data_IF_780691698068
#
_entry.id   IF_780691698068
#
_cell.length_a   1.000
_cell.length_b   1.000
_cell.length_c   1.000
_cell.angle_alpha   90.00
_cell.angle_beta   90.00
_cell.angle_gamma   90.00
#
_symmetry.space_group_name_H-M   'P 1'
#
loop_
_entity.id
_entity.type
_entity.pdbx_description
1 polymer ?
#
# COMPACT_ATOMS: atom_id res chain seq x y z
N UNK A 1 -65.84 -14.09 33.42
CA UNK A 1 -65.55 -13.79 32.02
C UNK A 1 -64.06 -13.95 31.38
N UNK A 2 -63.66 -14.44 30.79
CA UNK A 2 -62.33 -14.24 30.10
C UNK A 2 -62.49 -13.65 28.96
N UNK A 3 -61.84 -12.59 28.94
CA UNK A 3 -61.35 -11.59 27.49
C UNK A 3 -60.37 -12.39 26.57
N UNK A 4 -60.81 -12.74 25.83
CA UNK A 4 -59.80 -13.38 24.05
C UNK A 4 -59.66 -11.96 23.89
N UNK A 5 -57.81 -11.77 23.68
CA UNK A 5 -57.14 -11.02 23.10
C UNK A 5 -57.06 -11.78 21.42
N UNK A 6 -57.31 -11.13 20.29
CA UNK A 6 -57.41 -11.05 19.16
C UNK A 6 -56.24 -10.92 18.87
N UNK A 7 -55.00 -11.34 18.60
CA UNK A 7 -54.19 -10.51 17.83
C UNK A 7 -53.73 -11.02 16.12
N UNK A 8 -54.20 -9.93 15.83
CA UNK A 8 -54.26 -9.82 14.40
C UNK A 8 -52.76 -9.54 13.84
N UNK A 9 -52.05 -10.85 13.40
CA UNK A 9 -50.60 -10.54 12.48
C UNK A 9 -51.00 -10.17 11.01
N UNK A 10 -50.75 -8.65 11.06
CA UNK A 10 -50.64 -8.31 9.29
C UNK A 10 -49.16 -8.76 9.14
N UNK A 11 -49.14 -9.83 8.18
CA UNK A 11 -48.38 -10.47 7.42
C UNK A 11 -48.06 -9.32 6.35
N UNK A 12 -47.38 -8.26 6.34
CA UNK A 12 -46.90 -7.42 5.27
C UNK A 12 -45.95 -8.35 4.42
N UNK A 13 -46.25 -8.38 2.78
CA UNK A 13 -45.52 -9.22 2.34
C UNK A 13 -44.58 -7.98 1.78
N UNK A 14 -43.22 -8.14 2.21
CA UNK A 14 -41.71 -7.90 1.87
C UNK A 14 -41.67 -8.12 0.32
N UNK A 15 -42.10 -6.53 -0.59
CA UNK A 15 -41.94 -6.97 -1.84
C UNK A 15 -40.11 -6.69 -1.78
N UNK A 16 -39.57 -7.75 -1.89
CA UNK A 16 -38.12 -7.78 -2.37
C UNK A 16 -38.30 -7.85 -4.14
N UNK A 17 -38.25 -5.99 -3.97
CA UNK A 17 -37.84 -5.80 -5.82
C UNK A 17 -36.17 -6.11 -5.74
N UNK A 18 -36.22 -7.28 -6.80
CA UNK A 18 -35.18 -8.14 -7.00
C UNK A 18 -34.57 -7.15 -7.96
N UNK A 19 -33.86 -5.23 -7.32
CA UNK A 19 -33.17 -5.33 -8.78
C UNK A 19 -32.27 -5.31 -9.30
N UNK A 20 -32.19 -6.22 -10.46
CA UNK A 20 -31.11 -6.63 -11.24
C UNK A 20 -30.68 -5.47 -11.79
N UNK A 21 -29.45 -5.42 -10.95
CA UNK A 21 -28.16 -4.64 -11.58
C UNK A 21 -27.69 -5.28 -13.29
N UNK A 22 -27.76 -4.13 -14.00
CA UNK A 22 -27.50 -4.76 -14.88
C UNK A 22 -26.05 -5.06 -14.71
N UNK A 23 -25.14 -6.36 -14.70
CA UNK A 23 -23.93 -5.87 -14.76
C UNK A 23 -23.92 -5.86 -16.24
N UNK A 24 -22.73 -4.47 -16.17
CA UNK A 24 -21.78 -3.73 -17.14
C UNK A 24 -20.87 -4.91 -17.21
N UNK A 25 -20.83 -6.23 -17.73
CA UNK A 25 -19.90 -6.89 -18.02
C UNK A 25 -18.61 -6.21 -18.78
N UNK A 26 -17.74 -5.62 -17.83
CA UNK A 26 -16.59 -4.88 -18.23
C UNK A 26 -15.22 -6.26 -18.09
N UNK A 27 -15.95 -7.09 -17.16
CA UNK A 27 -15.12 -8.22 -17.42
C UNK A 27 -15.55 -9.71 -17.05
N UNK A 28 -15.59 -10.36 -18.17
CA UNK A 28 -16.21 -11.78 -18.37
C UNK A 28 -15.37 -12.59 -17.64
N UNK A 29 -15.82 -13.18 -16.53
CA UNK A 29 -15.16 -14.46 -15.39
C UNK A 29 -15.36 -15.83 -16.32
N UNK A 30 -15.42 -15.37 -17.78
CA UNK A 30 -15.00 -16.35 -18.80
C UNK A 30 -13.53 -16.63 -19.53
N UNK A 31 -12.65 -15.76 -19.38
CA UNK A 31 -11.80 -15.38 -19.63
C UNK A 31 -10.41 -17.24 -19.78
N UNK A 32 -10.79 -17.85 -18.75
CA UNK A 32 -10.15 -19.31 -18.05
C UNK A 32 -10.46 -20.11 -19.66
N UNK A 33 -11.24 -19.90 -20.51
CA UNK A 33 -11.33 -20.51 -21.46
C UNK A 33 -11.46 -20.22 -22.97
N UNK A 34 -10.93 -18.32 -23.07
CA UNK A 34 -11.18 -17.81 -24.00
C UNK A 34 -9.60 -17.38 -24.23
N UNK A 35 -8.95 -17.22 -23.39
CA UNK A 35 -7.20 -17.35 -23.71
C UNK A 35 -6.57 -18.16 -24.49
N UNK A 36 -7.02 -19.18 -24.88
CA UNK A 36 -6.76 -20.27 -25.94
C UNK A 36 -6.57 -19.85 -27.97
N UNK A 37 -7.70 -18.91 -27.48
CA UNK A 37 -8.22 -18.58 -28.92
C UNK A 37 -7.85 -16.89 -29.32
N UNK A 38 -7.14 -16.04 -29.03
CA UNK A 38 -6.73 -14.74 -29.06
C UNK A 38 -5.06 -14.79 -29.59
N UNK A 39 -4.87 -14.14 -30.87
CA UNK A 39 -3.51 -14.13 -31.14
C UNK A 39 -2.43 -14.49 -31.01
N UNK A 40 -1.90 -15.34 -31.65
CA UNK A 40 -0.38 -16.31 -31.72
C UNK A 40 0.69 -15.21 -31.54
N UNK A 41 0.85 -13.85 -31.42
CA UNK A 41 2.01 -13.54 -31.64
C UNK A 41 2.34 -12.04 -30.56
N UNK A 42 1.24 -12.18 -29.60
CA UNK A 42 1.52 -11.20 -28.46
C UNK A 42 1.49 -12.10 -26.91
N UNK A 43 3.28 -12.14 -26.57
CA UNK A 43 3.02 -12.52 -25.04
C UNK A 43 2.29 -11.95 -23.64
N UNK A 44 1.18 -12.07 -24.09
CA UNK A 44 0.67 -11.43 -22.50
C UNK A 44 1.04 -11.91 -21.57
N UNK A 45 1.44 -11.03 -20.64
CA UNK A 45 1.93 -11.32 -19.26
C UNK A 45 0.64 -11.26 -18.46
N UNK A 46 0.39 -12.10 -17.76
CA UNK A 46 -0.85 -12.72 -17.11
C UNK A 46 -0.15 -12.00 -15.12
N UNK A 47 -1.46 -11.64 -14.73
CA UNK A 47 -0.81 -11.18 -13.04
C UNK A 47 -1.91 -12.13 -12.46
N UNK A 48 -1.78 -12.77 -11.48
CA UNK A 48 -2.29 -13.85 -10.54
C UNK A 48 -1.98 -13.01 -9.40
N UNK A 49 -3.14 -12.48 -8.93
CA UNK A 49 -3.65 -12.25 -7.69
C UNK A 49 -4.23 -12.91 -6.53
N UNK A 50 -3.18 -13.81 -5.70
CA UNK A 50 -3.56 -14.70 -4.78
C UNK A 50 -4.76 -14.81 -4.27
N UNK A 51 -4.50 -13.89 -3.18
CA UNK A 51 -5.59 -13.54 -2.24
C UNK A 51 -7.02 -13.12 -2.58
N UNK A 52 -7.00 -12.80 -3.81
CA UNK A 52 -8.32 -12.66 -4.53
C UNK A 52 -9.25 -13.97 -6.00
N UNK A 53 -8.23 -14.84 -5.96
CA UNK A 53 -8.61 -15.68 -6.89
C UNK A 53 -8.60 -14.85 -8.35
N UNK A 54 -7.76 -13.61 -8.59
CA UNK A 54 -7.72 -12.85 -9.57
C UNK A 54 -7.10 -13.13 -10.81
N UNK A 55 -7.00 -13.56 -12.45
CA UNK A 55 -6.78 -13.21 -13.21
C UNK A 55 -6.58 -12.17 -13.92
N UNK A 56 -5.61 -11.70 -14.37
CA UNK A 56 -5.61 -10.06 -14.97
C UNK A 56 -4.11 -10.01 -16.19
N UNK A 57 -4.33 -9.22 -16.91
CA UNK A 57 -4.01 -8.50 -17.53
C UNK A 57 -2.88 -7.21 -17.30
N UNK A 58 -1.86 -7.43 -17.50
CA UNK A 58 -0.94 -6.95 -16.90
C UNK A 58 -1.19 -4.98 -16.30
N UNK A 59 -1.40 -4.76 -17.40
CA UNK A 59 -1.82 -2.83 -17.59
C UNK A 59 -2.89 -3.02 -16.59
N UNK A 60 -3.98 -3.79 -16.55
CA UNK A 60 -5.09 -3.71 -15.84
C UNK A 60 -5.01 -3.98 -14.22
N UNK A 61 -3.74 -5.13 -14.05
CA UNK A 61 -3.21 -4.86 -13.01
C UNK A 61 -2.84 -3.53 -12.08
N UNK A 62 -1.95 -3.24 -12.76
CA UNK A 62 -1.24 -2.11 -12.79
C UNK A 62 -2.20 -0.79 -12.68
N UNK A 63 -3.28 -0.50 -13.31
CA UNK A 63 -4.11 0.08 -13.17
C UNK A 63 -4.90 0.11 -11.64
N UNK A 64 -5.02 -0.73 -10.97
CA UNK A 64 -6.06 -0.98 -9.93
C UNK A 64 -4.66 -0.88 -8.88
N UNK A 65 -3.34 -1.49 -9.00
CA UNK A 65 -2.14 -0.73 -8.07
C UNK A 65 -2.24 0.76 -8.03
N UNK A 66 -2.29 1.51 -8.53
CA UNK A 66 -2.25 2.66 -9.13
C UNK A 66 -3.41 3.27 -8.33
N UNK A 67 -4.46 3.25 -8.80
CA UNK A 67 -5.79 3.74 -7.88
C UNK A 67 -5.96 3.16 -6.44
N UNK A 68 -5.09 2.12 -6.17
CA UNK A 68 -5.19 2.19 -4.55
C UNK A 68 -4.59 2.70 -3.64
N UNK A 69 -2.96 2.65 -4.33
CA UNK A 69 -2.01 3.51 -4.06
C UNK A 69 -1.46 5.15 -3.63
N UNK A 70 -1.90 5.37 -5.16
CA UNK A 70 -1.71 6.57 -5.18
C UNK A 70 -3.50 7.99 -4.99
N UNK A 71 -3.58 8.49 -5.05
CA UNK A 71 -4.47 9.75 -4.59
C UNK A 71 -4.62 9.96 -6.00
N UNK A 72 -6.07 9.43 -7.04
CA UNK A 72 -6.47 10.24 -8.28
C UNK A 72 -7.05 11.32 -8.33
N UNK A 73 -6.71 12.65 -7.99
CA UNK A 73 -6.46 13.66 -7.57
C UNK A 73 -4.81 14.36 -7.61
N UNK A 74 -3.77 13.32 -7.42
CA UNK A 74 -2.29 13.83 -7.99
C UNK A 74 -2.39 14.42 -9.18
N UNK A 75 -1.16 14.78 -9.44
CA UNK A 75 -0.87 15.30 -11.03
C UNK A 75 -0.31 14.06 -11.89
N UNK A 76 -0.90 14.52 -13.00
CA UNK A 76 -1.16 13.09 -14.21
C UNK A 76 0.47 12.35 -14.07
N UNK A 77 1.97 13.37 -14.37
CA UNK A 77 3.27 12.94 -14.21
C UNK A 77 3.43 12.05 -13.08
N UNK A 78 2.89 12.35 -11.83
CA UNK A 78 3.28 11.87 -10.29
C UNK A 78 2.28 10.18 -10.92
N UNK A 79 0.84 10.05 -11.17
CA UNK A 79 0.56 8.63 -11.29
C UNK A 79 1.18 7.94 -12.83
N UNK A 80 1.73 8.25 -13.24
CA UNK A 80 2.41 7.97 -14.87
C UNK A 80 3.74 7.26 -13.71
N UNK A 81 4.30 7.65 -12.74
CA UNK A 81 5.54 7.62 -12.27
C UNK A 81 5.28 6.48 -11.37
N UNK A 82 4.15 6.26 -10.76
CA UNK A 82 3.34 5.28 -10.41
C UNK A 82 3.31 4.35 -10.93
N UNK A 83 2.85 4.22 -12.28
CA UNK A 83 2.38 3.18 -13.18
C UNK A 83 3.72 2.50 -13.59
N UNK A 84 4.73 3.31 -14.15
CA UNK A 84 6.00 2.42 -14.44
C UNK A 84 6.72 2.13 -13.02
N UNK A 85 6.75 2.32 -12.07
CA UNK A 85 7.02 1.78 -10.62
C UNK A 85 6.30 0.50 -9.96
N UNK A 86 4.83 0.77 -9.81
CA UNK A 86 4.37 -0.51 -10.04
C UNK A 86 4.77 -1.78 -11.50
N UNK A 87 4.56 -1.47 -12.65
CA UNK A 87 5.06 -2.45 -13.59
C UNK A 87 5.93 -2.59 -13.25
N UNK A 88 7.40 -2.25 -12.87
CA UNK A 88 8.49 -2.43 -12.60
C UNK A 88 8.57 -3.81 -11.77
N UNK A 89 7.55 -3.12 -10.33
CA UNK A 89 7.93 -4.29 -9.26
C UNK A 89 7.04 -5.46 -9.93
N UNK A 90 6.06 -5.63 -10.82
CA UNK A 90 5.26 -6.89 -10.92
C UNK A 90 6.56 -7.35 -11.95
N UNK A 91 7.30 -6.79 -13.09
CA UNK A 91 7.39 -7.77 -14.36
C UNK A 91 9.03 -8.15 -13.66
N UNK A 92 9.71 -7.43 -12.41
CA UNK A 92 10.94 -7.55 -11.97
C UNK A 92 11.04 -9.09 -10.97
N UNK A 93 9.42 -9.70 -11.23
CA UNK A 93 8.88 -10.95 -10.31
C UNK A 93 8.50 -12.32 -11.31
N UNK A 94 8.39 -11.59 -12.59
CA UNK A 94 7.75 -12.70 -14.14
C UNK A 94 8.49 -13.72 -13.82
N UNK A 95 7.50 -15.21 -14.31
CA UNK A 95 7.60 -16.10 -14.29
C UNK A 95 7.26 -16.84 -15.66
N UNK A 96 7.44 -17.65 -16.73
CA UNK A 96 6.77 -18.37 -17.37
C UNK A 96 5.77 -17.35 -18.09
N UNK A 97 5.70 -15.83 -18.35
CA UNK A 97 5.08 -14.78 -18.27
C UNK A 97 3.76 -14.65 -17.11
N UNK A 98 3.39 -15.55 -16.16
CA UNK A 98 3.02 -15.23 -15.31
C UNK A 98 3.83 -14.67 -14.12
N UNK A 99 2.68 -13.84 -13.24
CA UNK A 99 3.24 -13.03 -11.87
C UNK A 99 2.38 -13.73 -11.26
N UNK A 100 2.72 -14.12 -9.99
CA UNK A 100 1.78 -14.41 -8.75
C UNK A 100 2.24 -13.24 -7.64
N UNK A 101 1.37 -12.58 -7.38
CA UNK A 101 1.52 -11.50 -6.16
C UNK A 101 -0.12 -11.33 -5.44
N UNK A 102 0.01 -11.11 -4.40
CA UNK A 102 -0.95 -10.53 -3.28
C UNK A 102 -1.54 -8.97 -3.29
N UNK A 103 -2.27 -8.94 -3.06
CA UNK A 103 -3.02 -7.46 -2.94
C UNK A 103 -2.93 -6.68 -1.62
N UNK A 104 -2.01 -6.93 -1.32
CA UNK A 104 -1.64 -6.28 0.44
C UNK A 104 -0.79 -5.81 0.18
N UNK A 105 0.13 -4.77 1.74
CA UNK A 105 1.50 -4.32 1.66
C UNK A 105 2.65 -5.07 1.88
N UNK A 106 2.46 -6.71 1.59
CA UNK A 106 3.25 -7.37 1.62
C UNK A 106 3.94 -7.38 0.08
N UNK A 107 3.16 -7.20 -0.58
CA UNK A 107 3.63 -6.74 -2.31
C UNK A 107 3.15 -5.46 -3.08
N UNK A 108 2.03 -5.16 -3.65
CA UNK A 108 1.09 -4.37 -3.62
C UNK A 108 0.13 -4.01 -3.32
N UNK A 109 -0.82 -3.14 -2.88
CA UNK A 109 -2.20 -2.66 -2.76
C UNK A 109 -2.69 -3.21 -4.30
N UNK A 110 -3.57 -3.80 -4.16
CA UNK A 110 -4.40 -3.75 -5.53
C UNK A 110 -5.96 -3.26 -4.93
N UNK A 111 -6.69 -2.86 -6.15
CA UNK A 111 -8.31 -2.86 -5.34
C UNK A 111 -8.75 -3.35 -7.13
N UNK A 112 -10.06 -3.89 -6.77
CA UNK A 112 -11.26 -4.08 -8.29
C UNK A 112 -11.74 -2.81 -8.16
N UNK A 113 -12.27 -2.73 -9.45
CA UNK A 113 -13.11 -2.32 -10.12
C UNK A 113 -14.38 -1.80 -9.17
N UNK A 114 -14.66 -3.09 -8.61
CA UNK A 114 -15.81 -2.62 -7.23
C UNK A 114 -15.83 -2.18 -5.86
N UNK A 115 -14.05 -2.50 -5.83
CA UNK A 115 -13.68 -1.74 -4.31
C UNK A 115 -13.69 -0.54 -4.90
N UNK A 116 -13.17 -0.26 -5.80
CA UNK A 116 -12.35 1.34 -6.19
C UNK A 116 -13.88 2.16 -6.44
N UNK A 117 -15.07 1.81 -7.20
CA UNK A 117 -16.67 2.56 -7.32
C UNK A 117 -16.89 2.46 -5.91
N UNK A 118 -16.94 1.33 -4.94
CA UNK A 118 -17.18 1.83 -3.72
C UNK A 118 -16.73 3.21 -2.77
N UNK A 119 -15.19 3.19 -3.10
CA UNK A 119 -14.70 3.96 -2.76
C UNK A 119 -15.18 5.91 -3.42
N UNK A 120 -14.78 5.63 -4.28
CA UNK A 120 -15.15 7.33 -4.99
C UNK A 120 -16.24 7.26 -5.53
N UNK A 121 -17.05 6.38 -5.53
CA UNK A 121 -18.91 6.30 -5.55
C UNK A 121 -18.97 7.47 -6.94
N UNK A 122 -19.57 8.68 -6.91
CA UNK A 122 -19.77 9.80 -7.90
C UNK A 122 -18.96 10.19 -9.02
N UNK A 123 -17.68 9.91 -8.12
CA UNK A 123 -16.26 10.60 -9.34
C UNK A 123 -15.52 9.06 -9.66
N UNK A 124 -15.98 7.90 -9.78
CA UNK A 124 -15.34 6.68 -10.12
C UNK A 124 -15.14 6.56 -11.85
N UNK A 125 -15.94 6.90 -12.67
CA UNK A 125 -15.75 6.92 -13.74
C UNK A 125 -13.99 7.95 -14.30
N UNK A 126 -14.37 9.25 -13.49
CA UNK A 126 -13.58 10.44 -13.72
C UNK A 126 -12.07 10.07 -13.23
N UNK A 127 -12.22 9.51 -12.26
CA UNK A 127 -10.65 8.98 -11.51
C UNK A 127 -10.03 7.62 -12.06
N UNK A 128 -11.03 6.89 -12.16
CA UNK A 128 -10.48 5.82 -13.65
C UNK A 128 -10.22 5.77 -14.50
N UNK A 129 -10.86 6.71 -15.34
CA UNK A 129 -10.39 7.08 -16.84
C UNK A 129 -9.03 7.88 -16.51
N UNK A 130 -8.74 8.54 -15.63
CA UNK A 130 -7.47 9.85 -15.45
C UNK A 130 -5.95 8.24 -15.23
N UNK A 131 -6.60 7.71 -14.20
CA UNK A 131 -5.60 6.25 -13.71
C UNK A 131 -5.25 5.89 -15.75
N UNK A 132 -5.85 5.32 -15.96
CA UNK A 132 -6.45 4.54 -17.16
C UNK A 132 -5.72 5.11 -18.25
N UNK A 133 -5.72 6.78 -18.23
CA UNK A 133 -4.94 7.40 -19.09
C UNK A 133 -3.35 7.48 -18.90
N UNK A 134 -3.05 7.71 -17.83
CA UNK A 134 -1.51 7.91 -16.87
C UNK A 134 -0.79 6.37 -17.36
N UNK A 135 -1.39 5.06 -17.17
CA UNK A 135 -1.03 3.64 -17.54
C UNK A 135 -0.80 3.40 -18.94
N UNK A 136 -1.87 4.04 -19.61
CA UNK A 136 -1.39 4.04 -21.03
C UNK A 136 -0.18 4.59 -21.74
N UNK A 137 -0.19 5.75 -21.25
CA UNK A 137 0.84 6.72 -21.86
C UNK A 137 2.11 5.97 -21.11
N UNK A 138 2.13 5.74 -20.16
CA UNK A 138 3.38 4.22 -19.93
C UNK A 138 3.61 3.50 -19.89
N UNK A 139 2.69 2.91 -20.90
CA UNK A 139 2.66 1.15 -21.49
C UNK A 139 3.87 0.44 -21.83
N UNK A 140 4.42 -0.44 -21.57
CA UNK A 140 5.64 -0.79 -21.62
C UNK A 140 6.48 -0.18 -21.11
N UNK A 141 6.39 0.26 -20.48
CA UNK A 141 7.71 1.00 -19.88
C UNK A 141 8.09 0.80 -18.50
N UNK A 142 9.21 0.12 -18.07
CA UNK A 142 10.03 -0.50 -16.64
C UNK A 142 11.14 0.13 -16.64
N UNK A 143 11.23 0.19 -15.26
CA UNK A 143 12.79 0.58 -14.64
C UNK A 143 13.91 -0.43 -15.02
N UNK A 144 14.79 -0.31 -15.60
CA UNK A 144 16.10 -1.11 -15.74
C UNK A 144 17.35 -0.64 -15.37
N UNK A 145 18.15 -1.97 -14.87
CA UNK A 145 19.55 -1.76 -14.80
C UNK A 145 20.37 -2.57 -14.94
N UNK A 146 21.32 -2.53 -16.03
CA UNK A 146 22.31 -3.33 -16.72
C UNK A 146 21.76 -4.81 -17.30
N UNK A 147 20.64 -4.34 -18.43
CA UNK A 147 19.52 -4.72 -18.42
C UNK A 147 18.14 -5.86 -17.92
N UNK A 148 18.38 -5.90 -16.73
CA UNK A 148 17.32 -6.81 -15.60
C UNK A 148 16.77 -5.87 -15.07
N UNK A 149 14.94 -6.08 -15.45
CA UNK A 149 13.85 -5.05 -14.08
C UNK A 149 14.22 -5.49 -13.56
N UNK A 150 14.11 -3.83 -12.68
CA UNK A 150 14.46 -3.20 -10.83
C UNK A 150 13.63 -3.53 -10.26
N UNK A 151 12.92 -4.28 -8.82
CA UNK A 151 12.07 -4.88 -8.24
C UNK A 151 11.94 -3.26 -7.50
N UNK A 152 11.09 -2.56 -7.90
CA UNK A 152 11.04 -0.51 -7.75
C UNK A 152 10.24 -0.57 -6.19
N UNK A 153 10.33 0.53 -5.51
CA UNK A 153 9.61 0.35 -4.12
C UNK A 153 9.12 2.01 -4.29
N UNK A 154 8.04 2.08 -3.25
CA UNK A 154 7.62 3.23 -3.38
C UNK A 154 6.76 3.57 -2.01
N UNK A 155 6.82 5.02 -1.43
CA UNK A 155 6.13 4.96 -0.12
C UNK A 155 5.69 6.31 0.08
N UNK A 156 4.68 6.77 1.46
CA UNK A 156 4.03 7.87 1.47
C UNK A 156 4.45 9.05 1.45
N UNK A 157 5.58 9.30 2.12
CA UNK A 157 6.33 10.42 2.11
C UNK A 157 7.66 9.97 3.20
N UNK A 158 8.55 11.08 2.33
CA UNK A 158 9.90 11.03 2.78
C UNK A 158 10.11 11.90 4.20
N UNK A 159 11.27 12.06 4.94
CA UNK A 159 11.74 12.81 5.34
C UNK A 159 12.43 13.89 5.24
N UNK A 160 12.94 14.10 4.08
CA UNK A 160 13.85 14.95 3.15
C UNK A 160 14.96 14.42 2.61
N UNK A 161 14.94 13.09 2.79
CA UNK A 161 15.76 11.62 1.76
C UNK A 161 15.02 10.36 1.62
N UNK A 162 15.25 9.94 0.35
CA UNK A 162 14.65 8.42 0.25
C UNK A 162 16.03 7.71 1.10
N UNK A 163 15.59 6.62 1.39
CA UNK A 163 16.60 5.42 2.01
C UNK A 163 17.13 4.84 1.15
N UNK A 164 18.14 4.44 1.89
CA UNK A 164 18.92 3.30 0.94
C UNK A 164 18.31 2.03 1.05
N UNK A 165 18.05 1.04 0.02
CA UNK A 165 17.38 -0.30 0.20
C UNK A 165 18.30 -1.03 0.37
N UNK A 166 19.35 -0.79 0.81
CA UNK A 166 20.24 -2.25 1.60
C UNK A 166 19.91 -2.09 2.93
N UNK A 167 19.63 -0.84 3.57
CA UNK A 167 19.72 -0.18 4.96
C UNK A 167 17.90 -0.97 5.79
N UNK A 168 17.47 -1.27 4.40
CA UNK A 168 15.73 -1.24 4.57
C UNK A 168 15.40 -3.04 4.25
N UNK A 169 15.87 -3.60 3.06
CA UNK A 169 15.02 -4.29 2.38
C UNK A 169 16.50 -5.47 2.56
N UNK A 170 18.15 -4.93 2.56
CA UNK A 170 18.83 -6.04 2.70
C UNK A 170 18.94 -6.37 1.19
N UNK A 171 19.15 -5.23 0.27
CA UNK A 171 18.73 -5.07 -1.64
C UNK A 171 19.74 -3.85 -1.95
N UNK A 172 20.85 -4.00 -2.35
CA UNK A 172 21.63 -3.07 -3.35
C UNK A 172 20.68 -2.63 -4.30
N UNK A 173 20.01 -1.52 -4.41
CA UNK A 173 19.08 -1.37 -5.28
C UNK A 173 19.19 0.24 -5.44
N UNK A 174 18.74 0.81 -4.93
CA UNK A 174 18.57 2.07 -4.35
C UNK A 174 19.69 3.16 -3.59
N UNK A 175 20.03 3.53 -4.28
CA UNK A 175 20.72 4.51 -2.99
C UNK A 175 19.67 5.83 -2.10
N UNK A 176 19.97 6.78 -1.67
CA UNK A 176 19.61 7.89 -1.23
C UNK A 176 19.20 8.37 -1.73
N UNK A 177 18.55 9.81 -1.89
CA UNK A 177 18.33 10.89 -2.90
C UNK A 177 17.76 12.01 -1.79
N UNK A 178 18.18 13.35 -1.84
CA UNK A 178 17.33 14.56 -1.64
C UNK A 178 16.26 14.68 -1.78
N UNK A 179 15.02 14.65 -1.31
CA UNK A 179 13.64 14.69 -1.06
C UNK A 179 12.71 16.19 -0.54
N UNK A 180 13.31 16.82 -0.58
CA UNK A 180 13.15 18.31 0.40
C UNK A 180 12.13 18.84 0.52
N UNK A 181 11.10 18.75 -0.44
CA UNK A 181 10.07 19.29 -0.66
C UNK A 181 8.86 18.62 0.06
N UNK A 182 8.68 17.69 0.42
CA UNK A 182 7.99 17.23 1.60
C UNK A 182 8.00 17.93 2.67
N UNK A 183 9.02 17.99 3.78
CA UNK A 183 9.51 18.51 4.57
C UNK A 183 7.96 19.54 5.36
N UNK A 184 7.41 20.55 3.54
CA UNK A 184 6.60 21.68 3.90
C UNK A 184 5.01 21.51 4.04
N UNK A 185 5.11 20.06 4.17
CA UNK A 185 3.51 19.42 4.12
C UNK A 185 2.85 19.81 5.31
N UNK A 186 1.86 19.98 5.59
CA UNK A 186 1.02 19.87 6.80
C UNK A 186 1.66 18.60 7.96
N UNK A 187 0.93 17.13 7.05
CA UNK A 187 1.08 15.82 7.73
C UNK A 187 2.59 15.97 8.01
N UNK A 188 3.55 16.02 7.38
CA UNK A 188 5.00 15.88 7.64
C UNK A 188 5.39 15.35 9.13
N UNK A 189 5.06 15.91 10.10
CA UNK A 189 5.26 15.29 11.23
C UNK A 189 3.80 14.25 11.74
N UNK A 190 4.14 13.06 12.86
CA UNK A 190 3.15 12.34 13.53
C UNK A 190 3.52 12.25 15.23
N UNK A 191 2.29 12.75 16.09
CA UNK A 191 3.19 12.64 17.01
C UNK A 191 1.86 11.92 18.07
N UNK A 192 2.65 10.60 18.44
CA UNK A 192 1.89 9.74 19.35
C UNK A 192 2.11 9.09 20.88
N UNK A 193 1.65 9.23 21.64
CA UNK A 193 1.81 9.00 22.80
C UNK A 193 1.40 7.40 23.58
N UNK A 194 2.45 7.29 24.47
CA UNK A 194 2.19 5.84 25.25
C UNK A 194 2.81 5.79 26.72
N UNK A 195 1.69 5.07 27.60
CA UNK A 195 1.78 5.17 28.71
C UNK A 195 3.31 4.08 28.89
N UNK A 196 4.19 4.11 30.11
CA UNK A 196 4.96 3.01 30.09
C UNK A 196 4.58 1.71 30.04
N UNK A 197 3.61 1.66 30.71
CA UNK A 197 2.74 0.33 30.62
C UNK A 197 2.70 -0.34 29.32
N UNK A 198 2.21 0.17 28.60
CA UNK A 198 1.97 0.37 26.76
C UNK A 198 2.86 -0.41 26.68
N UNK A 199 4.41 0.64 26.23
CA UNK A 199 5.39 0.71 25.29
C UNK A 199 6.16 -1.04 26.72
N UNK A 200 6.44 -1.39 27.40
CA UNK A 200 6.28 -2.19 27.96
C UNK A 200 5.98 -3.55 27.33
N UNK A 201 4.14 -3.45 27.48
CA UNK A 201 3.98 -4.70 26.59
C UNK A 201 4.21 -4.69 25.45
N UNK A 202 4.44 -3.60 24.45
CA UNK A 202 4.64 -3.53 22.87
C UNK A 202 6.12 -4.25 22.73
N UNK A 203 7.05 -3.72 23.66
CA UNK A 203 8.53 -4.01 23.60
C UNK A 203 8.82 -5.49 24.36
N UNK A 204 7.70 -6.13 24.73
CA UNK A 204 8.10 -7.24 25.94
C UNK A 204 9.22 -6.68 26.56
N UNK A 205 9.19 -6.09 27.30
CA UNK A 205 9.97 -5.43 28.53
C UNK A 205 9.64 -5.63 29.96
N UNK A 206 10.11 -5.26 30.96
CA UNK A 206 9.69 -5.38 32.62
C UNK A 206 9.81 -3.43 32.53
N UNK A 207 10.51 -2.68 32.05
CA UNK A 207 10.84 -1.39 32.35
C UNK A 207 10.97 -0.92 30.90
N UNK A 208 11.03 0.83 30.89
CA UNK A 208 11.72 1.57 29.45
C UNK A 208 12.40 2.43 30.43
N UNK A 209 14.22 2.06 29.98
CA UNK A 209 15.00 2.88 30.14
C UNK A 209 15.37 2.95 28.63
N UNK A 210 15.92 3.97 27.76
CA UNK A 210 16.58 4.63 26.57
C UNK A 210 17.63 4.37 26.94
N UNK A 211 18.61 4.33 26.10
CA UNK A 211 19.90 3.94 26.23
C UNK A 211 20.76 4.76 25.60
N UNK A 212 20.33 4.50 24.00
CA UNK A 212 21.45 4.89 23.29
C UNK A 212 20.36 4.55 21.94
N UNK A 213 20.40 5.79 20.63
CA UNK A 213 19.63 5.77 19.79
C UNK A 213 20.23 6.18 18.75
N UNK A 214 20.86 4.81 17.72
CA UNK A 214 21.83 5.74 16.48
C UNK A 214 20.92 5.46 15.89
N UNK A 215 21.68 6.49 14.68
CA UNK A 215 21.17 6.99 13.38
C UNK A 215 21.82 6.52 12.08
N UNK A 216 21.59 6.64 10.79
CA UNK A 216 21.68 6.37 9.70
C UNK A 216 21.77 7.89 9.14
N UNK A 217 22.72 8.05 8.05
CA UNK A 217 23.04 9.30 7.39
C UNK A 217 21.82 10.00 7.01
N UNK A 218 20.54 9.34 7.12
CA UNK A 218 19.40 10.10 6.88
C UNK A 218 18.30 10.26 7.47
N UNK A 219 19.18 10.34 8.78
CA UNK A 219 18.21 10.86 10.49
C UNK A 219 17.32 9.63 10.71
N UNK A 220 17.45 8.47 9.91
CA UNK A 220 16.84 7.35 10.21
C UNK A 220 17.34 6.57 11.72
N UNK A 221 16.39 5.87 12.30
CA UNK A 221 17.11 5.55 13.43
C UNK A 221 17.43 3.71 12.90
N UNK A 222 18.86 3.23 13.30
CA UNK A 222 19.79 2.32 12.73
C UNK A 222 18.95 1.25 13.57
N UNK A 223 19.01 1.58 14.76
CA UNK A 223 18.83 0.98 16.33
C UNK A 223 18.90 1.39 17.32
N UNK A 224 18.11 0.97 18.54
CA UNK A 224 17.59 1.56 19.44
C UNK A 224 17.55 0.52 20.41
N UNK A 225 18.41 1.27 21.60
CA UNK A 225 18.44 0.46 22.88
C UNK A 225 18.23 0.47 23.85
N UNK A 226 16.81 -0.17 24.69
CA UNK A 226 15.90 -0.33 25.89
C UNK A 226 16.31 -0.86 26.56
N UNK A 227 16.34 -0.67 27.92
CA UNK A 227 16.76 -1.56 28.90
C UNK A 227 17.22 -2.92 28.31
N UNK A 228 18.84 -2.28 28.09
CA UNK A 228 20.07 -3.63 27.88
C UNK A 228 19.06 -4.55 26.36
N UNK A 229 17.96 -4.33 25.93
CA UNK A 229 17.63 -4.54 24.89
C UNK A 229 17.63 -4.31 23.52
N UNK A 230 18.43 -4.70 22.63
CA UNK A 230 18.76 -3.83 21.06
C UNK A 230 17.15 -4.46 20.28
N UNK A 231 17.08 -2.91 19.58
CA UNK A 231 15.98 -2.96 18.57
C UNK A 231 16.81 -2.93 17.30
N UNK A 232 16.57 -3.06 15.92
CA UNK A 232 16.59 -1.96 15.07
C UNK A 232 15.44 -1.38 15.22
N UNK A 233 15.30 -0.05 14.05
CA UNK A 233 14.63 1.26 14.26
C UNK A 233 13.50 0.39 13.35
N UNK A 234 13.37 -0.68 12.17
CA UNK A 234 12.41 -0.81 11.35
C UNK A 234 11.60 -1.84 12.71
N UNK A 235 12.37 -2.98 12.92
CA UNK A 235 11.34 -3.75 14.60
C UNK A 235 10.49 -2.74 15.35
N UNK A 236 10.99 -1.80 15.88
CA UNK A 236 10.72 -0.78 16.81
C UNK A 236 9.67 0.08 15.92
N UNK A 237 9.76 0.53 14.79
CA UNK A 237 8.26 1.39 13.73
C UNK A 237 7.65 0.13 13.80
N UNK A 238 8.10 -1.08 13.48
CA UNK A 238 6.47 -1.95 13.36
C UNK A 238 5.58 -2.47 14.40
N UNK A 239 6.64 -2.51 15.62
CA UNK A 239 6.26 -2.74 17.27
C UNK A 239 4.75 -2.05 17.38
N UNK A 240 5.59 -0.63 17.36
CA UNK A 240 4.95 0.60 17.60
C UNK A 240 3.58 1.29 16.92
N UNK A 241 3.87 0.47 15.52
CA UNK A 241 2.51 0.95 14.80
C UNK A 241 3.38 2.57 13.81
N UNK A 242 4.15 3.20 14.07
CA UNK A 242 4.75 4.33 13.81
C UNK A 242 5.06 4.51 12.29
N UNK A 243 4.59 5.65 11.91
CA UNK A 243 4.67 5.91 10.22
C UNK A 243 6.17 5.79 9.64
N UNK A 244 7.23 6.20 10.75
CA UNK A 244 8.15 6.19 9.58
C UNK A 244 9.41 5.36 10.48
N UNK A 245 10.92 5.20 10.67
CA UNK A 245 12.25 5.28 11.13
C UNK A 245 12.59 6.43 11.43
N UNK A 246 12.39 7.77 10.93
CA UNK A 246 12.93 9.05 11.80
C UNK A 246 11.82 9.17 12.79
N UNK A 247 11.86 8.90 13.76
CA UNK A 247 11.26 9.42 14.98
C UNK A 247 11.90 9.86 16.01
N UNK A 248 11.63 10.79 17.09
CA UNK A 248 12.43 11.45 18.27
C UNK A 248 11.43 10.78 19.47
N UNK A 249 12.26 10.22 20.79
CA UNK A 249 11.25 10.05 21.90
C UNK A 249 11.43 11.01 22.88
N UNK A 250 10.45 11.20 23.63
CA UNK A 250 10.66 12.74 24.69
C UNK A 250 9.90 11.75 26.02
N UNK A 251 10.20 12.07 27.20
CA UNK A 251 9.58 11.19 28.63
C UNK A 251 9.33 12.75 28.94
N UNK A 252 7.79 12.52 29.18
CA UNK A 252 7.71 13.65 29.90
C UNK A 252 6.30 12.85 31.06
N UNK A 253 6.15 13.15 32.06
CA UNK A 253 5.79 12.90 33.39
C UNK A 253 5.04 11.49 33.44
N UNK A 254 5.97 10.65 33.14
CA UNK A 254 5.72 8.76 32.75
C UNK A 254 4.96 8.65 31.47
N UNK A 255 4.62 9.56 30.39
CA UNK A 255 4.02 9.48 29.34
C UNK A 255 5.59 9.60 27.92
N UNK A 256 5.40 8.56 27.07
CA UNK A 256 6.39 8.45 26.29
C UNK A 256 5.85 9.08 24.96
N UNK A 257 6.24 10.23 24.58
CA UNK A 257 5.79 11.17 23.49
C UNK A 257 6.34 10.72 22.42
N UNK A 258 6.31 10.26 21.34
CA UNK A 258 6.68 9.73 19.99
C UNK A 258 6.64 10.14 19.01
N UNK A 259 7.49 11.56 18.44
CA UNK A 259 7.27 12.55 17.42
C UNK A 259 8.08 11.93 15.65
N UNK A 260 7.35 11.20 15.24
CA UNK A 260 7.83 10.88 13.65
C UNK A 260 7.90 11.81 12.29
N UNK A 261 8.73 11.55 11.62
CA UNK A 261 8.80 12.37 10.42
C UNK A 261 8.36 11.55 9.03
N UNK A 262 7.96 11.98 7.64
CA UNK A 262 7.82 10.96 7.01
C UNK A 262 6.45 10.02 7.17
N UNK A 263 6.41 9.04 6.28
CA UNK A 263 5.54 8.12 6.06
C UNK A 263 5.82 7.23 5.10
N UNK A 264 6.64 6.09 5.52
CA UNK A 264 6.36 4.66 4.99
C UNK A 264 8.32 3.99 5.52
N UNK A 265 9.00 3.20 4.67
CA UNK A 265 10.09 2.90 4.79
C UNK A 265 11.22 3.54 4.51
N UNK A 266 10.22 4.85 3.20
CA UNK A 266 11.62 5.39 2.83
C UNK A 266 12.21 5.22 1.34
N UNK A 267 12.46 4.06 0.93
CA UNK A 267 13.13 3.60 -0.26
C UNK A 267 11.94 3.89 -1.37
N UNK A 268 13.14 4.43 -2.26
CA UNK A 268 12.67 4.45 -3.97
C UNK A 268 11.51 5.80 -4.33
N UNK A 269 10.83 5.78 -4.99
CA UNK A 269 9.72 7.04 -5.05
C UNK A 269 8.41 7.46 -3.90
#
# INVERSE_FOLDING_TARGET
MKKLILIIIFLVPIYISSFKVKETTFFNNDTSKEISKTNKNSKTVIVYVKDKDLYLDLEDYVTGVVAAEMPALFDEEALKAQAVASRSYAMSSVNNHIITISSSISDQVYKTNYELSDNWQGNYEKYLKKIQGAVKETENLVIKRDNEILRTYYFSMSNGYTENSLAVFNENIFESVSSSLEQKLSNYQKTVTFTKGELCKLLKLDDINIQNIKRNETNHVDKIIISNKEFTGVEFRKLLNLRSTDFEIEEDNGEYIIATKGYGHGVGM
#
